data_IF_168748551623
#
_entry.id   IF_168748551623
#
_cell.length_a   1.000
_cell.length_b   1.000
_cell.length_c   1.000
_cell.angle_alpha   90.00
_cell.angle_beta   90.00
_cell.angle_gamma   90.00
#
_symmetry.space_group_name_H-M   'P 1'
#
loop_
_entity.id
_entity.type
_entity.pdbx_description
1 polymer ?
#
# COMPACT_ATOMS: atom_id res chain seq x y z
N UNK A 1 11.68 25.60 -8.70
CA UNK A 1 11.48 24.03 -8.66
C UNK A 1 10.22 23.46 -8.47
N UNK A 2 9.53 22.74 -9.61
CA UNK A 2 8.23 22.23 -9.53
C UNK A 2 8.49 21.02 -8.37
N UNK A 3 7.54 21.06 -7.95
CA UNK A 3 6.82 19.64 -6.46
C UNK A 3 5.97 19.21 -7.20
N UNK A 4 5.55 17.72 -6.82
CA UNK A 4 4.69 16.93 -7.37
C UNK A 4 4.13 15.43 -6.53
N UNK A 5 3.16 14.92 -6.28
CA UNK A 5 3.40 13.74 -6.37
C UNK A 5 3.60 12.66 -7.17
N UNK A 6 4.50 11.52 -7.22
CA UNK A 6 4.32 10.48 -7.93
C UNK A 6 3.74 9.00 -6.87
N UNK A 7 3.12 8.56 -8.05
CA UNK A 7 1.95 7.06 -7.83
C UNK A 7 3.45 5.96 -7.88
N UNK A 8 3.83 5.08 -7.19
CA UNK A 8 4.60 3.75 -7.49
C UNK A 8 3.82 2.52 -7.25
N UNK A 9 2.87 2.17 -8.12
CA UNK A 9 2.03 0.75 -8.36
C UNK A 9 2.89 -0.47 -8.05
N UNK A 10 1.91 -0.98 -7.45
CA UNK A 10 2.98 -2.72 -7.17
C UNK A 10 2.28 -3.50 -8.10
N UNK A 11 3.20 -3.89 -8.88
CA UNK A 11 3.07 -5.13 -10.00
C UNK A 11 2.27 -6.11 -9.52
N UNK A 12 1.10 -6.50 -10.08
CA UNK A 12 0.88 -8.16 -9.63
C UNK A 12 1.85 -9.50 -10.41
N UNK A 13 1.97 -10.44 -9.50
CA UNK A 13 2.74 -11.05 -9.74
C UNK A 13 2.30 -12.59 -10.16
N UNK A 14 2.95 -12.70 -10.78
CA UNK A 14 2.41 -14.09 -12.04
C UNK A 14 2.19 -15.43 -11.15
N UNK A 15 2.12 -15.70 -9.30
CA UNK A 15 1.39 -16.72 -8.49
C UNK A 15 0.44 -15.86 -7.85
N UNK A 16 -0.31 -14.60 -8.63
CA UNK A 16 -1.53 -14.03 -8.19
C UNK A 16 -2.53 -15.18 -7.46
N UNK A 17 -2.66 -15.16 -6.37
CA UNK A 17 -3.93 -16.64 -5.95
C UNK A 17 -4.66 -15.79 -4.78
N UNK A 18 -6.05 -16.30 -4.51
CA UNK A 18 -6.83 -15.93 -3.32
C UNK A 18 -6.78 -17.07 -1.83
N UNK A 19 -5.87 -17.40 -1.50
CA UNK A 19 -5.55 -17.36 -0.44
C UNK A 19 -6.44 -17.47 1.07
N UNK A 20 -6.65 -16.16 0.81
CA UNK A 20 -7.77 -16.05 1.98
C UNK A 20 -7.06 -15.69 3.73
N UNK A 21 -5.82 -15.03 3.67
CA UNK A 21 -4.67 -14.79 4.49
C UNK A 21 -4.57 -13.99 5.66
N UNK A 22 -5.78 -13.04 5.33
CA UNK A 22 -5.65 -11.79 6.40
C UNK A 22 -7.04 -11.95 7.21
N UNK A 23 -6.93 -12.63 8.03
CA UNK A 23 -7.84 -12.38 9.28
C UNK A 23 -8.02 -11.31 9.55
N UNK A 24 -9.22 -10.82 9.76
CA UNK A 24 -9.83 -9.23 10.13
C UNK A 24 -10.16 -8.60 8.48
N UNK A 25 -9.82 -8.93 7.55
CA UNK A 25 -10.12 -8.77 6.64
C UNK A 25 -11.18 -9.39 5.71
N UNK A 26 -11.96 -8.88 5.28
CA UNK A 26 -13.69 -9.77 5.47
C UNK A 26 -13.75 -9.95 3.68
N UNK A 27 -12.92 -8.71 2.98
CA UNK A 27 -12.92 -9.29 1.08
C UNK A 27 -12.43 -10.53 1.00
N UNK A 28 -10.42 -10.55 1.52
CA UNK A 28 -9.67 -11.48 1.61
C UNK A 28 -10.89 -13.28 1.77
N UNK A 29 -11.03 -13.34 3.19
CA UNK A 29 -11.86 -14.07 3.73
C UNK A 29 -12.55 -14.90 2.84
N UNK A 30 -13.46 -14.29 2.17
CA UNK A 30 -14.96 -14.22 1.40
C UNK A 30 -14.44 -15.03 0.34
N UNK A 31 -13.48 -14.62 0.11
CA UNK A 31 -13.15 -15.09 -1.51
C UNK A 31 -11.91 -15.96 -1.85
N UNK A 32 -11.75 -16.29 -0.37
CA UNK A 32 -10.32 -17.59 -0.32
C UNK A 32 -11.25 -18.94 -0.68
N UNK A 33 -9.74 -19.33 -1.82
CA UNK A 33 -10.01 -20.57 -1.86
C UNK A 33 -10.38 -20.51 -3.74
N UNK A 34 -10.99 -19.47 -4.62
CA UNK A 34 -11.54 -19.19 -5.62
C UNK A 34 -10.63 -19.25 -6.36
N UNK A 35 -10.61 -19.64 -7.53
CA UNK A 35 -9.80 -19.58 -8.82
C UNK A 35 -9.33 -18.11 -9.48
N UNK A 36 -8.02 -18.17 -9.04
CA UNK A 36 -7.48 -16.44 -9.65
C UNK A 36 -6.99 -16.47 -11.12
N UNK A 37 -6.76 -15.10 -11.81
CA UNK A 37 -6.27 -15.08 -13.11
C UNK A 37 -5.65 -14.08 -12.71
N UNK A 38 -4.47 -14.28 -12.47
CA UNK A 38 -2.79 -13.87 -12.47
C UNK A 38 -2.67 -12.21 -13.37
N UNK A 39 -2.87 -13.14 -14.78
CA UNK A 39 -2.98 -12.19 -16.01
C UNK A 39 -4.02 -10.67 -15.61
N UNK A 40 -5.33 -11.28 -15.54
CA UNK A 40 -6.14 -10.60 -15.70
C UNK A 40 -5.75 -9.15 -14.27
N UNK A 41 -5.18 -9.73 -13.06
CA UNK A 41 -5.05 -9.18 -12.27
C UNK A 41 -3.89 -8.41 -12.52
N UNK A 42 -2.75 -8.48 -13.33
CA UNK A 42 -1.71 -7.92 -13.46
C UNK A 42 -2.27 -6.49 -14.55
N UNK A 43 -2.97 -6.86 -15.50
CA UNK A 43 -3.39 -5.88 -16.45
C UNK A 43 -4.55 -4.79 -15.93
N UNK A 44 -5.41 -5.20 -14.98
CA UNK A 44 -6.13 -4.23 -14.03
C UNK A 44 -4.81 -3.44 -13.39
N UNK A 45 -4.21 -3.65 -12.94
CA UNK A 45 -3.12 -2.82 -12.13
C UNK A 45 -2.56 -2.02 -13.42
N UNK A 46 -2.21 -2.53 -14.72
CA UNK A 46 -1.20 -1.73 -15.70
C UNK A 46 -2.28 -0.82 -16.39
N UNK A 47 -3.55 -1.04 -16.11
CA UNK A 47 -4.72 -0.18 -16.78
C UNK A 47 -5.05 1.00 -15.97
N UNK A 48 -4.69 0.92 -14.77
CA UNK A 48 -5.31 1.89 -13.63
C UNK A 48 -3.96 2.76 -13.61
N UNK A 49 -2.66 2.22 -13.89
CA UNK A 49 -1.29 3.01 -13.91
C UNK A 49 -1.21 4.05 -15.22
N UNK A 50 -1.54 3.65 -16.62
CA UNK A 50 -1.80 3.88 -17.76
C UNK A 50 -2.67 5.17 -17.19
N UNK A 51 -4.41 4.60 -17.06
CA UNK A 51 -5.60 5.92 -16.79
C UNK A 51 -4.71 7.13 -15.60
N UNK A 52 -3.98 7.11 -14.86
CA UNK A 52 -3.19 7.93 -14.14
C UNK A 52 -2.18 9.00 -14.81
N UNK A 53 -1.64 8.42 -15.84
CA UNK A 53 -1.07 8.64 -16.84
C UNK A 53 -1.59 10.51 -18.05
N UNK A 54 -2.51 9.43 -18.11
CA UNK A 54 -3.55 10.20 -19.16
C UNK A 54 -4.10 10.97 -18.71
N UNK A 55 -4.39 11.12 -17.03
CA UNK A 55 -4.80 12.42 -16.20
C UNK A 55 -3.86 13.56 -15.73
N UNK A 56 -2.45 13.08 -16.24
CA UNK A 56 -1.21 13.87 -16.13
C UNK A 56 -0.22 13.53 -14.99
N UNK A 57 -0.49 12.31 -14.56
CA UNK A 57 -0.03 11.83 -13.52
C UNK A 57 0.85 11.66 -13.57
N UNK A 58 2.39 11.63 -13.00
CA UNK A 58 3.29 10.90 -13.19
C UNK A 58 3.47 9.13 -12.16
N UNK A 59 3.66 8.82 -12.91
CA UNK A 59 3.22 6.99 -12.09
C UNK A 59 4.44 6.44 -12.52
N UNK A 60 4.83 5.38 -11.80
CA UNK A 60 6.01 4.76 -11.00
C UNK A 60 5.37 3.26 -11.35
N UNK A 61 6.73 2.16 -11.39
CA UNK A 61 5.77 0.64 -10.91
C UNK A 61 6.82 0.43 -9.97
N UNK A 62 6.38 -0.68 -9.08
CA UNK A 62 7.06 -1.50 -8.27
C UNK A 62 7.19 -2.80 -8.66
N UNK A 63 8.52 -3.92 -8.60
CA UNK A 63 7.94 -5.02 -9.25
C UNK A 63 7.66 -5.79 -8.03
N UNK A 64 7.39 -7.07 -8.53
CA UNK A 64 6.50 -8.27 -7.32
C UNK A 64 7.33 -8.70 -6.50
N UNK A 65 7.41 -9.35 -5.61
CA UNK A 65 7.64 -10.78 -4.74
C UNK A 65 8.04 -11.95 -5.24
N UNK A 66 9.31 -12.20 -5.66
CA UNK A 66 9.08 -14.04 -5.44
C UNK A 66 8.43 -14.70 -4.68
N UNK A 67 7.60 -15.74 -5.41
CA UNK A 67 6.95 -16.66 -5.06
C UNK A 67 6.63 -17.78 -5.48
N UNK A 68 7.02 -19.10 -4.95
CA UNK A 68 7.07 -19.29 -3.35
C UNK A 68 8.34 -18.53 -3.13
N UNK A 69 8.12 -17.92 -1.84
CA UNK A 69 9.12 -17.88 -0.47
C UNK A 69 9.48 -19.20 -0.16
N UNK A 70 11.02 -19.78 -1.31
CA UNK A 70 11.79 -21.21 -0.80
C UNK A 70 12.12 -21.19 0.39
N UNK A 71 13.17 -20.42 0.54
CA UNK A 71 14.11 -19.81 1.74
C UNK A 71 12.98 -19.93 2.78
N UNK A 72 12.26 -19.63 3.17
CA UNK A 72 11.25 -19.54 4.40
C UNK A 72 10.83 -21.24 4.85
N UNK A 73 10.76 -22.05 3.53
CA UNK A 73 9.99 -22.81 3.78
C UNK A 73 11.10 -23.90 3.90
N UNK A 74 12.64 -23.54 3.28
CA UNK A 74 13.78 -24.35 3.70
C UNK A 74 14.09 -24.49 5.08
N UNK A 75 14.11 -22.75 5.82
CA UNK A 75 13.95 -22.64 7.52
C UNK A 75 13.20 -23.10 8.21
N UNK A 76 11.91 -23.65 7.79
CA UNK A 76 11.24 -24.58 8.04
C UNK A 76 11.22 -25.49 8.40
N UNK A 77 11.91 -25.90 7.83
CA UNK A 77 12.40 -27.78 7.89
C UNK A 77 12.20 -28.99 6.22
N UNK A 78 12.00 -27.89 5.53
CA UNK A 78 11.45 -28.65 4.35
C UNK A 78 13.10 -29.19 3.28
N UNK A 79 13.31 -30.23 2.88
CA UNK A 79 14.43 -30.20 2.34
C UNK A 79 14.66 -30.92 0.67
N UNK A 80 15.90 -30.58 0.43
CA UNK A 80 15.87 -31.00 -1.21
C UNK A 80 15.82 -30.04 -2.23
N UNK A 81 15.50 -30.49 -3.40
CA UNK A 81 15.36 -29.40 -4.57
C UNK A 81 13.75 -28.93 -4.12
N UNK A 82 13.58 -27.70 -5.33
CA UNK A 82 12.15 -27.16 -5.20
C UNK A 82 10.94 -28.34 -5.31
N UNK A 83 10.97 -29.06 -6.45
CA UNK A 83 9.99 -29.87 -6.51
C UNK A 83 9.60 -30.31 -4.98
N UNK A 84 10.85 -31.31 -4.41
CA UNK A 84 10.64 -31.61 -3.27
C UNK A 84 9.98 -30.99 -2.08
N UNK A 85 10.41 -29.83 -1.83
CA UNK A 85 10.11 -28.81 -0.77
C UNK A 85 8.70 -28.56 -0.94
N UNK A 86 8.43 -28.06 -2.04
CA UNK A 86 6.82 -27.84 -2.80
C UNK A 86 5.78 -29.04 -2.18
N UNK A 87 6.09 -30.53 -2.94
CA UNK A 87 5.62 -31.79 -2.38
C UNK A 87 5.42 -32.12 -0.86
N UNK A 88 6.45 -31.66 -0.16
CA UNK A 88 6.34 -31.99 1.20
C UNK A 88 5.65 -30.87 1.85
N UNK A 89 6.01 -29.30 1.48
CA UNK A 89 5.14 -28.17 2.45
C UNK A 89 3.17 -28.71 2.11
N UNK A 90 3.23 -28.97 0.66
CA UNK A 90 1.54 -29.17 0.14
C UNK A 90 1.39 -30.51 1.43
N UNK A 91 1.91 -31.31 1.31
CA UNK A 91 1.41 -32.55 2.04
C UNK A 91 1.36 -31.90 3.48
N UNK A 92 2.31 -31.92 4.18
CA UNK A 92 2.75 -31.67 5.97
C UNK A 92 2.40 -30.27 6.04
N UNK A 93 2.19 -28.81 5.19
CA UNK A 93 1.85 -27.83 5.88
C UNK A 93 1.16 -26.82 4.91
N UNK A 94 0.01 -27.53 4.33
CA UNK A 94 -0.52 -26.47 3.15
C UNK A 94 -1.10 -25.03 3.16
N UNK A 95 -1.22 -24.68 4.89
CA UNK A 95 -1.86 -23.02 5.06
C UNK A 95 0.62 -22.29 5.05
N UNK A 96 1.01 -22.92 5.62
CA UNK A 96 2.19 -22.55 5.15
C UNK A 96 2.72 -22.17 3.55
N UNK A 97 2.56 -22.94 2.85
CA UNK A 97 2.92 -23.33 1.23
C UNK A 97 1.98 -22.11 0.86
N UNK A 98 0.46 -21.95 1.20
CA UNK A 98 -0.31 -20.96 0.60
C UNK A 98 0.26 -19.77 1.27
N UNK A 99 1.09 -19.29 2.77
CA UNK A 99 1.46 -18.30 3.16
C UNK A 99 2.36 -18.19 2.60
N UNK A 100 3.60 -18.63 2.11
CA UNK A 100 4.89 -18.35 1.30
C UNK A 100 4.76 -18.30 -0.35
N UNK A 101 3.25 -18.10 -0.80
CA UNK A 101 2.67 -18.13 -2.17
C UNK A 101 1.81 -16.54 -2.10
N UNK A 102 2.06 -15.85 -0.75
CA UNK A 102 1.21 -14.75 -0.33
C UNK A 102 1.15 -13.82 -1.87
N UNK A 103 0.40 -13.27 -2.79
CA UNK A 103 0.10 -12.26 -3.55
C UNK A 103 0.11 -10.83 -2.70
N UNK A 104 -0.16 -10.74 -1.45
CA UNK A 104 0.15 -9.10 -0.61
C UNK A 104 0.95 -8.13 -1.21
N UNK A 105 2.17 -8.79 -1.73
CA UNK A 105 3.14 -7.54 -1.96
C UNK A 105 2.35 -6.35 -2.94
N UNK A 106 2.02 -6.96 -3.72
CA UNK A 106 0.77 -5.94 -4.60
C UNK A 106 0.36 -4.70 -4.08
N UNK A 107 0.10 -4.56 -2.56
CA UNK A 107 -0.61 -3.48 -1.98
C UNK A 107 1.21 -2.62 -1.88
N UNK A 108 1.15 -2.00 -2.43
CA UNK A 108 2.08 -1.16 -1.92
C UNK A 108 2.48 0.51 -1.37
N UNK A 109 1.31 0.08 -0.39
CA UNK A 109 0.64 1.13 0.30
C UNK A 109 1.64 0.55 1.75
N UNK A 110 1.93 -0.98 1.62
CA UNK A 110 2.28 -1.37 3.16
C UNK A 110 3.99 -1.56 2.59
N UNK A 111 4.36 -1.13 1.66
CA UNK A 111 5.72 -1.12 1.19
C UNK A 111 6.98 -0.81 2.10
N UNK A 112 6.64 0.68 2.18
CA UNK A 112 7.18 1.17 3.28
C UNK A 112 6.64 2.64 3.65
N UNK A 113 6.69 3.12 5.32
CA UNK A 113 6.51 4.57 5.28
C UNK A 113 7.74 5.47 4.36
N UNK A 114 7.45 6.63 3.97
CA UNK A 114 7.88 7.77 2.94
C UNK A 114 7.55 9.26 3.55
N UNK A 115 8.67 9.83 4.14
CA UNK A 115 8.59 11.16 4.27
C UNK A 115 9.48 11.97 3.21
N UNK A 116 8.92 13.29 2.41
CA UNK A 116 9.55 14.01 1.72
C UNK A 116 10.95 14.82 1.76
N UNK A 117 11.89 15.16 1.51
CA UNK A 117 12.70 16.26 1.40
C UNK A 117 12.40 17.52 2.29
N UNK A 118 10.97 17.64 2.32
CA UNK A 118 10.63 19.03 2.27
C UNK A 118 10.46 18.84 3.89
N UNK A 119 10.01 17.62 4.18
CA UNK A 119 9.79 17.56 6.18
C UNK A 119 11.27 17.01 6.44
N UNK A 120 12.05 16.32 6.25
CA UNK A 120 13.66 15.60 6.74
C UNK A 120 14.14 16.30 7.15
N UNK A 121 15.28 16.61 7.94
CA UNK A 121 16.35 17.20 8.99
C UNK A 121 17.67 17.39 7.86
N UNK A 122 17.42 16.16 6.89
CA UNK A 122 18.89 16.25 5.84
C UNK A 122 18.54 16.72 4.68
N UNK A 123 17.24 16.90 4.27
CA UNK A 123 16.80 17.70 2.65
C UNK A 123 16.12 16.32 2.07
N UNK A 124 16.20 14.86 2.17
CA UNK A 124 16.20 13.66 1.65
C UNK A 124 15.07 13.16 1.71
N UNK A 125 14.48 12.64 0.63
CA UNK A 125 12.95 11.66 0.78
C UNK A 125 13.87 10.59 1.45
N UNK A 126 13.33 9.86 2.37
CA UNK A 126 13.37 8.52 3.67
C UNK A 126 12.35 7.52 3.15
N UNK A 127 12.88 6.61 3.07
CA UNK A 127 12.18 5.13 2.87
C UNK A 127 12.24 4.19 4.21
N UNK A 128 11.47 3.70 4.97
CA UNK A 128 11.71 2.62 5.91
C UNK A 128 10.87 1.51 5.28
N UNK A 129 11.29 0.47 5.26
CA UNK A 129 10.27 -1.10 4.88
C UNK A 129 9.16 -1.30 5.78
N UNK A 130 8.35 -1.43 5.60
CA UNK A 130 7.51 -2.11 6.80
C UNK A 130 7.45 -3.49 7.57
N UNK A 131 7.81 -3.72 8.25
CA UNK A 131 8.25 -5.08 8.75
C UNK A 131 6.89 -6.05 9.01
N UNK A 132 5.79 -5.80 8.88
CA UNK A 132 4.37 -6.13 8.66
C UNK A 132 4.35 -7.48 9.37
N UNK A 133 5.06 -7.43 10.45
CA UNK A 133 4.90 -8.77 11.25
C UNK A 133 3.44 -9.04 12.54
N UNK A 134 2.69 -8.39 12.29
CA UNK A 134 1.22 -9.00 12.51
C UNK A 134 0.99 -10.22 11.73
N UNK A 135 1.25 -10.38 10.40
CA UNK A 135 0.91 -11.21 9.64
C UNK A 135 2.33 -12.26 9.14
N UNK A 136 2.66 -13.75 9.61
CA UNK A 136 3.38 -14.48 8.56
C UNK A 136 3.84 -13.95 7.46
N UNK A 137 2.43 -14.42 6.13
CA UNK A 137 2.35 -13.96 5.21
C UNK A 137 3.17 -13.18 4.30
N UNK A 138 3.36 -12.15 5.52
CA UNK A 138 3.79 -10.24 4.98
C UNK A 138 5.06 -10.36 5.34
N UNK A 139 5.51 -10.80 6.75
CA UNK A 139 6.68 -10.44 7.13
C UNK A 139 7.65 -11.05 6.59
N UNK A 140 7.42 -11.82 5.24
CA UNK A 140 8.24 -12.32 4.66
C UNK A 140 8.89 -11.37 3.40
N UNK A 141 8.13 -10.27 3.52
CA UNK A 141 8.36 -9.30 2.81
C UNK A 141 9.20 -8.09 2.86
N UNK A 142 10.10 -7.56 3.57
CA UNK A 142 10.41 -6.44 4.05
C UNK A 142 12.12 -6.32 3.08
N UNK A 143 13.22 -7.73 3.28
CA UNK A 143 13.94 -7.48 2.63
C UNK A 143 14.25 -7.34 1.32
N UNK A 144 13.63 -8.04 0.61
CA UNK A 144 13.20 -7.83 -1.21
C UNK A 144 12.83 -6.53 -1.73
N UNK A 145 11.37 -5.73 -0.62
CA UNK A 145 10.81 -4.75 -0.61
C UNK A 145 12.12 -3.43 -0.38
N UNK A 146 13.08 -3.48 0.49
CA UNK A 146 14.19 -2.74 0.61
C UNK A 146 15.07 -3.07 -0.26
N UNK A 147 15.60 -4.05 -1.06
CA UNK A 147 16.21 -4.34 -2.49
C UNK A 147 15.33 -3.64 -3.29
N UNK A 148 14.33 -3.44 -3.60
CA UNK A 148 13.32 -3.27 -4.79
C UNK A 148 13.65 -1.40 -4.26
N UNK A 149 13.34 -0.88 -3.07
CA UNK A 149 13.12 0.52 -3.02
C UNK A 149 14.57 1.02 -3.71
N UNK A 150 16.10 0.17 -2.92
CA UNK A 150 17.12 1.00 -3.45
C UNK A 150 17.53 1.00 -4.87
N UNK A 151 16.42 -0.23 -5.56
CA UNK A 151 17.04 -0.01 -7.03
C UNK A 151 16.57 0.94 -7.55
N UNK A 152 15.09 1.15 -7.10
CA UNK A 152 13.97 2.24 -7.89
C UNK A 152 14.70 3.69 -7.50
N UNK A 153 14.94 4.05 -6.08
CA UNK A 153 15.78 5.02 -5.88
C UNK A 153 16.80 5.06 -5.34
N UNK A 154 17.67 5.07 -6.16
CA UNK A 154 19.38 4.54 -6.32
C UNK A 154 20.70 6.02 -6.34
N UNK A 155 20.04 6.55 -5.57
CA UNK A 155 20.75 8.35 -5.38
C UNK A 155 21.17 8.61 -4.39
N UNK A 156 21.91 8.25 -3.67
CA UNK A 156 21.79 8.87 -2.14
C UNK A 156 22.10 10.34 -1.91
N UNK A 157 22.22 11.35 -2.99
CA UNK A 157 22.24 12.57 -2.74
C UNK A 157 20.81 12.97 -2.58
N UNK A 158 19.49 12.36 -2.77
CA UNK A 158 18.33 12.86 -2.85
C UNK A 158 17.93 11.88 -1.60
N UNK A 159 17.90 10.15 -1.60
CA UNK A 159 17.20 9.70 -1.10
C UNK A 159 17.97 8.43 0.42
N UNK A 160 17.11 8.29 1.01
CA UNK A 160 17.64 7.79 2.33
C UNK A 160 16.76 6.78 2.75
N UNK A 161 17.67 5.58 2.67
CA UNK A 161 17.10 3.94 2.89
C UNK A 161 17.11 3.80 4.30
N UNK A 162 16.29 3.21 5.18
CA UNK A 162 16.47 2.78 6.43
C UNK A 162 16.24 0.86 6.27
N UNK A 163 16.54 0.20 6.99
CA UNK A 163 16.63 -1.46 7.25
C UNK A 163 14.75 -0.94 8.10
N UNK A 164 14.03 -1.87 7.45
CA UNK A 164 12.82 -2.33 8.30
C UNK A 164 13.22 -2.74 10.07
N UNK A 165 12.24 -1.75 11.03
CA UNK A 165 12.02 -2.12 11.90
C UNK A 165 12.25 -3.41 12.65
N UNK A 166 12.55 -3.81 14.46
CA UNK A 166 12.84 -5.15 14.18
C UNK A 166 11.95 -5.57 14.32
N UNK A 167 12.06 -7.19 13.94
CA UNK A 167 11.01 -8.37 13.48
C UNK A 167 10.21 -8.90 14.78
N UNK A 168 9.64 -7.70 15.60
CA UNK A 168 9.25 -7.97 16.62
C UNK A 168 6.94 -7.21 17.12
N UNK A 169 6.31 -7.93 17.63
CA UNK A 169 5.31 -7.20 17.64
C UNK A 169 5.07 -6.10 18.02
N UNK A 170 5.81 -5.71 19.21
CA UNK A 170 5.87 -4.42 20.19
C UNK A 170 6.33 -3.05 19.07
N UNK A 171 7.04 -3.36 17.86
CA UNK A 171 7.33 -2.51 16.80
C UNK A 171 6.32 -3.02 15.01
N UNK A 172 5.24 -3.09 15.28
CA UNK A 172 4.54 -3.64 14.28
C UNK A 172 4.17 -2.66 13.74
N UNK A 173 4.96 -2.33 12.15
CA UNK A 173 4.36 -1.56 10.80
C UNK A 173 3.85 -2.30 10.03
N UNK A 174 3.12 -0.80 9.53
CA UNK A 174 2.54 -1.44 8.31
C UNK A 174 1.96 -0.34 7.00
N UNK A 175 2.98 0.18 6.93
CA UNK A 175 3.72 1.22 6.39
C UNK A 175 3.16 2.54 6.06
N UNK A 176 3.07 2.78 5.09
CA UNK A 176 2.12 3.92 4.40
C UNK A 176 0.39 4.21 4.44
N UNK A 177 -0.02 2.66 4.89
CA UNK A 177 -1.25 2.24 5.02
C UNK A 177 -1.84 2.94 6.29
N UNK A 178 -0.91 3.47 7.29
CA UNK A 178 -1.03 3.89 8.12
C UNK A 178 -0.82 5.92 8.22
N UNK A 179 0.07 6.07 7.57
CA UNK A 179 0.56 7.50 7.07
C UNK A 179 0.05 7.84 6.21
N UNK A 180 -0.40 9.34 6.54
CA UNK A 180 -0.71 10.41 5.78
C UNK A 180 -0.12 11.88 5.54
N UNK A 181 0.18 12.39 4.70
CA UNK A 181 0.80 13.45 4.63
C UNK A 181 0.11 14.70 4.54
N UNK A 182 -0.44 15.70 4.91
CA UNK A 182 -0.90 17.33 4.62
C UNK A 182 0.14 17.81 4.53
N UNK A 183 -0.24 19.12 3.82
CA UNK A 183 0.86 20.08 3.85
C UNK A 183 -0.21 21.28 2.20
N UNK A 184 0.20 22.74 2.51
CA UNK A 184 -0.29 23.95 1.38
C UNK A 184 0.19 23.25 0.25
N UNK A 185 1.60 22.85 -0.39
CA UNK A 185 1.97 22.60 -1.61
C UNK A 185 3.04 21.29 -1.17
N UNK A 186 3.20 20.25 -2.63
CA UNK A 186 4.18 19.62 -2.27
C UNK A 186 5.88 19.43 -1.70
N UNK A 187 5.94 21.00 -2.03
CA UNK A 187 7.79 21.17 -1.99
C UNK A 187 7.81 22.27 -0.91
N UNK A 188 6.12 21.99 0.22
CA UNK A 188 6.45 23.04 1.58
C UNK A 188 6.52 21.93 2.72
N UNK A 189 7.67 22.67 4.07
CA UNK A 189 6.60 21.71 4.71
C UNK A 189 5.66 21.12 5.50
N UNK A 190 5.08 19.82 5.59
CA UNK A 190 4.32 19.16 5.85
C UNK A 190 3.94 18.60 7.44
N UNK A 191 2.93 18.20 7.69
CA UNK A 191 2.08 17.77 8.76
C UNK A 191 1.91 16.23 8.84
N UNK A 192 2.84 15.19 9.29
CA UNK A 192 2.99 13.71 8.94
C UNK A 192 2.33 12.90 9.95
N UNK A 193 1.16 12.99 9.92
CA UNK A 193 -0.18 11.85 10.31
C UNK A 193 0.35 10.39 11.37
N UNK A 194 1.07 9.94 11.66
CA UNK A 194 0.92 8.74 12.29
C UNK A 194 -0.15 7.97 12.84
N UNK A 195 -1.01 7.01 12.14
CA UNK A 195 -2.25 6.61 12.60
C UNK A 195 -2.12 5.28 13.10
N UNK A 196 -1.97 4.83 14.69
CA UNK A 196 -1.48 3.50 15.03
C UNK A 196 -3.20 2.85 16.11
N UNK A 197 -2.81 1.48 15.90
CA UNK A 197 -4.22 0.99 16.58
C UNK A 197 -3.81 0.55 18.09
N UNK A 198 -2.56 0.75 18.77
CA UNK A 198 -2.57 0.11 20.29
C UNK A 198 -1.22 1.07 20.46
N UNK A 199 -0.95 0.72 21.70
CA UNK A 199 0.60 1.00 22.21
C UNK A 199 0.85 -0.13 23.13
N UNK A 200 2.24 -0.67 22.71
CA UNK A 200 2.99 -2.27 22.94
C UNK A 200 3.17 -1.98 24.14
N UNK A 201 3.44 -0.65 24.91
CA UNK A 201 3.73 -0.45 25.82
C UNK A 201 3.37 -0.24 27.29
N UNK A 202 2.02 0.76 26.68
CA UNK A 202 0.92 1.01 27.74
C UNK A 202 -0.30 0.59 27.46
N UNK A 203 -0.21 -0.53 28.46
CA UNK A 203 -1.64 -1.25 28.16
C UNK A 203 -2.98 -0.92 29.20
N UNK A 204 -2.77 0.41 29.68
CA UNK A 204 -4.01 1.74 29.65
C UNK A 204 -4.58 2.23 29.05
N UNK A 205 -4.16 2.44 27.74
CA UNK A 205 -4.73 2.78 26.24
C UNK A 205 -5.80 1.77 26.18
N UNK A 206 -6.57 2.42 25.40
CA UNK A 206 -7.77 1.63 25.01
C UNK A 206 -7.24 0.56 23.72
N UNK A 207 -7.58 -0.24 23.21
CA UNK A 207 -6.99 -1.50 22.49
C UNK A 207 -8.90 -2.19 21.71
N UNK A 208 -7.94 -2.77 20.72
CA UNK A 208 -9.35 -3.60 20.10
C UNK A 208 -9.26 -4.77 20.85
N UNK A 209 -10.64 -5.21 20.39
CA UNK A 209 -10.83 -6.76 21.16
C UNK A 209 -11.24 -7.91 20.88
N UNK A 210 -11.36 -7.73 19.38
CA UNK A 210 -11.67 -8.86 18.53
C UNK A 210 -11.01 -8.91 17.21
N UNK A 211 -9.70 -7.60 16.84
CA UNK A 211 -9.23 -7.94 15.92
C UNK A 211 -7.79 -7.49 16.34
N UNK A 212 -6.40 -7.90 15.98
CA UNK A 212 -5.09 -7.39 16.61
C UNK A 212 -5.12 -5.92 15.73
N UNK A 213 -4.83 -4.90 16.34
CA UNK A 213 -4.40 -3.41 15.84
C UNK A 213 -2.44 -4.10 15.44
N UNK A 214 -2.50 -3.60 13.93
CA UNK A 214 -1.63 -4.25 13.65
C UNK A 214 -0.51 -3.03 13.64
N UNK A 215 -0.31 -1.67 13.68
CA UNK A 215 0.50 -0.59 13.57
C UNK A 215 0.78 -0.44 15.77
N UNK A 216 1.38 -0.38 16.12
CA UNK A 216 1.80 0.25 17.48
C UNK A 216 2.49 1.88 17.01
N UNK A 217 2.25 2.58 18.62
CA UNK A 217 2.71 4.04 18.67
C UNK A 217 3.81 3.53 18.67
N UNK A 218 4.81 3.29 18.78
CA UNK A 218 6.28 3.02 19.02
C UNK A 218 7.11 2.58 17.43
N UNK A 219 6.38 2.08 16.92
CA UNK A 219 6.39 1.73 15.55
C UNK A 219 6.75 3.55 14.61
N UNK A 220 5.59 3.61 14.87
CA UNK A 220 5.29 5.17 13.91
C UNK A 220 6.51 6.03 14.95
N UNK A 221 6.68 6.23 16.37
CA UNK A 221 7.76 6.66 16.84
C UNK A 221 8.98 6.68 16.29
N UNK A 222 8.92 5.56 16.20
CA UNK A 222 10.37 5.11 15.81
C UNK A 222 10.88 5.57 14.26
N UNK A 223 9.79 5.55 13.25
CA UNK A 223 10.11 5.56 11.89
C UNK A 223 10.22 7.01 11.87
N UNK A 224 9.78 8.11 12.49
CA UNK A 224 9.65 9.74 12.26
C UNK A 224 10.79 9.89 13.28
N UNK A 225 11.31 9.52 14.54
CA UNK A 225 12.80 9.67 14.45
C UNK A 225 14.02 9.23 13.32
N UNK A 226 13.48 8.29 12.94
CA UNK A 226 14.87 7.48 11.52
C UNK A 226 14.14 8.67 10.50
N UNK A 227 13.32 9.47 9.94
CA UNK A 227 13.42 10.35 9.17
C UNK A 227 13.59 11.57 9.63
N UNK A 228 13.80 12.11 10.62
CA UNK A 228 14.60 12.82 11.37
C UNK A 228 13.32 13.92 11.19
N UNK A 229 12.21 13.84 11.65
CA UNK A 229 11.13 14.25 11.60
C UNK A 229 10.65 15.71 12.52
N UNK A 230 10.37 16.67 12.53
CA UNK A 230 10.37 17.91 13.79
C UNK A 230 9.45 17.42 14.38
N UNK A 231 8.85 17.02 15.78
CA UNK A 231 8.04 16.72 16.76
C UNK A 231 7.18 17.87 16.32
N UNK A 232 7.16 18.59 16.29
CA UNK A 232 6.01 20.12 15.62
C UNK A 232 5.24 19.53 14.17
N UNK A 233 5.87 19.27 13.89
CA UNK A 233 5.18 18.35 12.28
C UNK A 233 4.79 17.47 12.34
N UNK A 234 5.08 16.39 13.32
CA UNK A 234 4.29 15.18 13.75
C UNK A 234 3.11 15.09 14.42
N UNK A 235 1.52 14.04 13.95
CA UNK A 235 0.57 13.80 14.98
C UNK A 235 0.36 12.23 15.15
N UNK A 236 0.52 12.02 16.30
CA UNK A 236 0.34 10.62 16.45
C UNK A 236 -1.15 10.08 16.72
N UNK A 237 -1.72 9.72 15.71
CA UNK A 237 -3.39 9.38 15.84
C UNK A 237 -3.59 7.91 16.47
N UNK A 238 -4.41 7.68 17.18
CA UNK A 238 -5.11 6.54 17.81
C UNK A 238 -6.24 6.36 16.78
N UNK A 239 -6.19 5.46 15.78
CA UNK A 239 -7.30 4.51 15.18
C UNK A 239 -8.65 4.40 16.15
N UNK A 240 -9.88 4.20 15.93
CA UNK A 240 -10.66 3.95 17.36
C UNK A 240 -10.79 2.44 16.94
N UNK A 241 -10.78 1.97 18.77
CA UNK A 241 -10.35 1.05 18.41
C UNK A 241 -12.40 -0.04 18.01
N UNK A 242 -13.05 0.32 18.01
CA UNK A 242 -14.25 -0.28 17.72
C UNK A 242 -14.19 -0.46 16.10
N UNK A 243 -14.04 0.70 15.63
CA UNK A 243 -13.88 0.37 14.27
C UNK A 243 -12.53 -1.10 13.49
N UNK A 244 -12.06 -0.98 14.15
CA UNK A 244 -10.84 -2.12 14.03
C UNK A 244 -11.62 -3.30 14.52
N UNK A 245 -12.62 -3.77 15.25
CA UNK A 245 -13.50 -4.74 15.59
C UNK A 245 -14.08 -4.98 14.72
N UNK A 246 -14.79 -3.93 13.85
CA UNK A 246 -15.34 -3.65 12.63
C UNK A 246 -14.61 -4.34 11.42
N UNK A 247 -13.68 -4.33 11.22
CA UNK A 247 -13.09 -4.90 10.33
C UNK A 247 -11.68 -3.70 9.45
N UNK A 248 -11.64 -2.78 10.35
CA UNK A 248 -10.75 -1.64 9.75
C UNK A 248 -9.71 -2.02 10.28
N UNK A 249 -8.70 -2.77 9.47
CA UNK A 249 -7.57 -3.18 9.77
C UNK A 249 -6.60 -2.33 9.42
N UNK A 250 -6.92 -1.04 8.53
CA UNK A 250 -5.80 -0.03 8.20
C UNK A 250 -6.80 1.07 8.38
N UNK A 251 -5.42 2.49 8.70
CA UNK A 251 -6.12 3.38 8.04
C UNK A 251 -6.55 4.26 6.67
N UNK A 252 -5.95 3.48 5.93
CA UNK A 252 -6.43 3.92 4.73
C UNK A 252 -7.93 3.15 4.07
N UNK A 253 -8.86 2.12 5.19
CA UNK A 253 -9.96 1.79 4.81
C UNK A 253 -11.12 2.93 5.79
N UNK A 254 -10.37 3.69 6.27
CA UNK A 254 -11.37 4.93 7.02
C UNK A 254 -10.68 6.18 6.73
N UNK A 255 -9.89 6.15 6.36
CA UNK A 255 -8.94 7.44 6.59
C UNK A 255 -8.10 8.00 4.52
N UNK A 256 -8.30 8.85 4.11
CA UNK A 256 -7.53 9.44 3.17
C UNK A 256 -7.24 10.99 3.19
N UNK A 257 -5.80 11.59 3.12
CA UNK A 257 -5.75 12.51 2.92
C UNK A 257 -4.83 12.95 1.67
N UNK A 258 -4.96 14.17 1.02
CA UNK A 258 -3.58 15.06 0.20
C UNK A 258 -3.89 16.21 -0.21
N UNK A 259 -2.32 16.75 -0.05
CA UNK A 259 -2.32 17.93 0.72
C UNK A 259 -3.00 18.64 1.70
N UNK A 260 -4.14 19.64 1.08
CA UNK A 260 -4.58 20.15 2.81
C UNK A 260 -6.51 19.57 2.54
N UNK A 261 -5.99 18.50 2.45
CA UNK A 261 -7.49 17.67 2.11
C UNK A 261 -7.44 16.65 3.36
N UNK A 262 -8.52 16.17 4.44
CA UNK A 262 -8.05 15.05 5.24
C UNK A 262 -9.83 14.69 4.96
N UNK A 263 -9.88 13.49 4.34
CA UNK A 263 -10.89 12.94 3.67
C UNK A 263 -11.53 11.47 4.83
N UNK A 264 -12.27 11.28 5.53
CA UNK A 264 -12.56 10.53 6.48
C UNK A 264 -13.83 10.18 7.46
N UNK A 265 -13.86 9.03 8.06
CA UNK A 265 -15.33 8.43 8.47
C UNK A 265 -16.00 9.12 10.07
N UNK A 266 -16.80 9.60 10.45
CA UNK A 266 -16.81 10.36 11.75
C UNK A 266 -16.22 9.06 12.89
N UNK A 267 -16.31 7.95 12.55
CA UNK A 267 -15.53 6.79 13.60
C UNK A 267 -14.27 6.98 13.73
N UNK A 268 -13.88 7.26 12.57
CA UNK A 268 -12.19 7.42 12.17
C UNK A 268 -10.85 6.95 13.71
N UNK A 269 -11.04 7.80 14.12
CA UNK A 269 -10.09 8.37 15.30
C UNK A 269 -10.86 8.38 16.78
N UNK A 270 -9.67 7.85 17.56
CA UNK A 270 -10.34 7.84 18.81
C UNK A 270 -10.08 9.47 19.27
N UNK A 271 -11.08 10.37 19.90
CA UNK A 271 -11.47 11.73 19.93
C UNK A 271 -11.02 12.97 19.28
N UNK A 272 -11.77 12.55 18.10
CA UNK A 272 -11.53 12.53 16.59
C UNK A 272 -11.68 14.53 16.91
N UNK A 273 -12.36 15.64 17.83
CA UNK A 273 -12.29 16.57 18.08
C UNK A 273 -10.50 17.12 18.27
N UNK A 274 -10.07 16.57 19.36
CA UNK A 274 -9.14 16.76 19.86
C UNK A 274 -7.38 16.51 18.94
N UNK A 275 -7.85 15.72 18.04
CA UNK A 275 -7.13 15.00 16.76
C UNK A 275 -7.09 15.91 15.76
N UNK A 276 -8.33 16.90 15.21
CA UNK A 276 -8.67 17.78 14.49
C UNK A 276 -7.75 19.55 14.65
N UNK A 277 -8.25 19.13 15.95
CA UNK A 277 -7.39 20.56 16.39
C UNK A 277 -6.03 20.38 16.35
N UNK A 278 -5.16 19.65 16.90
CA UNK A 278 -3.97 18.95 16.53
C UNK A 278 -3.38 19.44 15.34
N UNK A 279 -3.90 18.61 14.80
CA UNK A 279 -3.59 18.57 12.98
C UNK A 279 -3.24 20.10 12.89
N UNK A 280 -4.77 21.03 12.79
CA UNK A 280 -4.93 22.19 12.35
C UNK A 280 -3.82 23.37 13.20
N UNK A 281 -3.41 22.87 14.66
CA UNK A 281 -2.29 23.74 15.29
C UNK A 281 -1.08 23.57 14.63
N UNK A 282 -0.61 22.48 14.55
CA UNK A 282 0.33 22.09 13.45
C UNK A 282 0.49 22.52 11.80
N UNK A 283 -0.82 22.54 11.07
CA UNK A 283 -0.76 23.18 9.57
C UNK A 283 -0.47 24.37 9.50
N UNK A 284 -0.80 25.06 10.48
CA UNK A 284 -0.65 26.90 10.86
C UNK A 284 -1.94 27.26 9.98
N UNK A 285 -1.48 28.16 9.08
CA UNK A 285 -2.30 29.12 8.24
C UNK A 285 -2.16 28.58 7.07
N UNK A 286 -3.46 28.52 6.44
CA UNK A 286 -4.14 27.96 4.92
C UNK A 286 -5.66 27.15 5.32
N UNK A 287 -5.77 26.87 4.20
CA UNK A 287 -7.57 26.43 3.66
C UNK A 287 -6.74 25.09 4.05
N UNK A 288 -7.09 24.25 5.13
CA UNK A 288 -7.31 22.82 5.49
C UNK A 288 -8.82 22.21 5.78
N UNK A 289 -9.29 21.16 4.83
CA UNK A 289 -10.55 20.48 4.61
C UNK A 289 -10.27 19.26 5.44
N UNK A 290 -11.05 19.54 6.89
CA UNK A 290 -11.60 18.43 7.19
C UNK A 290 -13.04 18.23 6.47
N UNK A 291 -13.31 16.81 6.17
CA UNK A 291 -14.44 16.09 4.68
C UNK A 291 -15.00 15.10 5.88
N UNK A 292 -15.54 15.20 6.98
CA UNK A 292 -16.23 14.22 7.59
C UNK A 292 -17.27 13.44 6.88
N UNK A 293 -17.36 12.03 6.70
CA UNK A 293 -18.74 10.94 6.62
C UNK A 293 -19.12 11.28 7.89
N UNK A 294 -20.33 11.09 7.37
CA UNK A 294 -21.12 11.31 8.58
C UNK A 294 -21.91 9.50 8.75
N UNK A 295 -22.29 8.80 10.35
CA UNK A 295 -22.19 7.31 10.33
C UNK A 295 -23.75 7.26 9.51
N UNK A 296 -24.81 8.24 9.61
CA UNK A 296 -26.20 8.28 9.30
C UNK A 296 -26.14 8.33 7.44
N UNK A 297 -25.12 8.56 7.00
CA UNK A 297 -25.14 8.99 5.67
C UNK A 297 -24.27 7.66 4.69
N UNK A 298 -22.88 7.23 5.28
CA UNK A 298 -22.37 6.20 5.23
C UNK A 298 -22.01 5.11 6.19
N UNK A 299 -22.32 3.78 6.51
CA UNK A 299 -22.23 3.32 7.67
C UNK A 299 -20.88 2.79 7.47
N UNK A 300 -20.21 2.49 8.56
CA UNK A 300 -18.89 1.42 8.75
C UNK A 300 -18.33 0.56 7.63
N UNK A 301 -19.33 -0.19 7.53
CA UNK A 301 -20.09 -1.51 6.94
C UNK A 301 -19.83 -1.06 5.61
N UNK A 302 -20.99 0.25 5.09
CA UNK A 302 -20.43 0.37 3.43
C UNK A 302 -19.85 0.72 3.31
N UNK A 303 -18.80 1.96 3.69
CA UNK A 303 -17.46 2.45 4.01
C UNK A 303 -16.27 0.99 3.47
N UNK A 304 -16.50 -0.13 4.77
CA UNK A 304 -15.24 -0.97 4.14
C UNK A 304 -15.75 -2.15 3.29
N UNK A 305 -17.32 -2.41 2.71
CA UNK A 305 -17.05 -3.07 1.79
C UNK A 305 -17.06 -2.02 0.19
N UNK A 306 -17.06 -1.01 0.08
CA UNK A 306 -17.35 -0.29 -1.15
C UNK A 306 -15.64 -0.01 -0.63
N UNK A 307 -14.99 0.22 -0.13
CA UNK A 307 -13.36 0.97 0.39
C UNK A 307 -13.41 2.03 -0.23
N UNK A 308 -14.42 3.11 0.21
CA UNK A 308 -14.33 4.44 0.25
C UNK A 308 -13.39 5.14 0.15
N UNK A 309 -12.68 4.93 1.77
CA UNK A 309 -11.37 5.58 1.84
C UNK A 309 -10.57 4.72 1.43
N UNK A 310 -10.13 4.01 0.86
CA UNK A 310 -8.97 3.10 0.11
C UNK A 310 -9.04 3.69 -1.41
N UNK A 311 -9.14 5.27 -1.48
CA UNK A 311 -9.19 5.43 -2.78
C UNK A 311 -7.97 6.57 -2.88
N UNK A 312 -8.01 7.04 -3.63
CA UNK A 312 -6.51 7.93 -3.74
C UNK A 312 -7.24 9.39 -3.96
N UNK A 313 -7.29 10.24 -3.15
CA UNK A 313 -7.15 11.91 -3.97
C UNK A 313 -6.11 12.48 -4.32
N UNK A 314 -5.97 12.86 -5.61
CA UNK A 314 -4.80 13.20 -6.60
C UNK A 314 -5.10 14.66 -6.67
N UNK A 315 -4.46 15.55 -6.74
CA UNK A 315 -3.77 16.69 -7.26
C UNK A 315 -3.71 16.67 -8.73
N UNK A 316 -4.44 17.32 -9.88
CA UNK A 316 -4.61 17.12 -11.31
C UNK A 316 -3.77 18.20 -11.76
N UNK A 317 -3.36 18.69 -13.04
CA UNK A 317 -2.45 19.66 -13.25
C UNK A 317 -3.23 20.80 -13.26
N UNK A 318 -4.18 20.78 -13.16
CA UNK A 318 -5.46 21.74 -13.24
C UNK A 318 -5.22 22.58 -11.87
N UNK A 319 -4.68 22.03 -10.57
CA UNK A 319 -4.74 22.12 -9.31
C UNK A 319 -6.51 21.67 -8.75
N UNK A 320 -6.97 21.08 -9.33
CA UNK A 320 -7.97 20.74 -8.66
C UNK A 320 -7.54 19.41 -8.64
N UNK A 321 -8.60 18.73 -7.06
CA UNK A 321 -8.48 17.37 -6.77
C UNK A 321 -9.64 16.38 -7.54
N UNK A 322 -9.03 14.96 -7.19
CA UNK A 322 -9.84 14.12 -8.32
C UNK A 322 -10.07 12.71 -6.90
N UNK A 323 -10.73 12.05 -6.87
CA UNK A 323 -10.86 10.87 -6.33
C UNK A 323 -10.75 9.72 -7.16
N UNK A 324 -9.69 8.43 -7.11
CA UNK A 324 -9.59 7.57 -8.07
C UNK A 324 -10.41 6.56 -6.94
N UNK A 325 -11.50 5.80 -7.33
CA UNK A 325 -12.60 4.95 -6.39
C UNK A 325 -12.73 3.90 -7.33
N UNK A 326 -12.78 2.46 -6.35
CA UNK A 326 -13.31 0.83 -7.36
C UNK A 326 -14.74 1.44 -7.44
N UNK A 327 -14.56 0.27 -8.66
CA UNK A 327 -16.33 0.54 -9.61
C UNK A 327 -17.54 0.37 -8.01
N UNK A 328 -16.97 -0.48 -6.92
CA UNK A 328 -17.97 -0.88 -5.75
C UNK A 328 -17.96 0.60 -4.96
N UNK A 329 -17.52 1.51 -4.83
CA UNK A 329 -18.39 3.00 -4.61
C UNK A 329 -19.62 3.27 -5.25
N UNK A 330 -19.33 3.07 -6.40
CA UNK A 330 -20.47 3.86 -7.41
C UNK A 330 -21.23 2.42 -7.62
N UNK A 331 -21.30 1.24 -7.18
CA UNK A 331 -22.55 -0.21 -7.44
C UNK A 331 -22.89 0.22 -5.61
N UNK A 332 -22.65 0.96 -4.49
CA UNK A 332 -22.95 1.09 -3.33
C UNK A 332 -23.95 2.09 -3.49
N UNK A 333 -25.30 2.34 -3.03
CA UNK A 333 -26.13 3.00 -2.96
C UNK A 333 -25.80 4.51 -2.02
N UNK A 334 -25.22 3.70 -0.83
CA UNK A 334 -25.10 5.43 0.27
C UNK A 334 -23.76 6.21 -0.15
N UNK A 335 -22.91 5.13 -0.40
CA UNK A 335 -21.12 5.58 -0.92
C UNK A 335 -21.66 6.69 -2.09
N UNK A 336 -22.36 6.09 -3.34
CA UNK A 336 -22.56 6.67 -4.66
C UNK A 336 -23.44 7.96 -4.40
N UNK A 337 -24.35 7.82 -3.08
CA UNK A 337 -24.94 9.46 -3.06
C UNK A 337 -23.91 10.10 -2.47
N UNK A 338 -23.34 9.66 -1.42
CA UNK A 338 -22.37 10.56 -0.47
C UNK A 338 -21.18 11.56 -1.63
N UNK A 339 -20.65 10.66 -2.52
CA UNK A 339 -19.53 11.30 -3.37
C UNK A 339 -20.35 12.04 -4.12
N UNK A 340 -21.66 11.92 -5.01
CA UNK A 340 -22.54 12.48 -5.60
C UNK A 340 -22.57 14.66 -4.81
N UNK A 341 -22.69 14.20 -3.59
CA UNK A 341 -23.20 15.62 -2.57
C UNK A 341 -21.74 15.99 -2.42
N UNK A 342 -20.71 15.04 -1.83
CA UNK A 342 -19.25 15.55 -2.07
C UNK A 342 -18.98 16.47 -3.43
N UNK A 343 -19.41 16.32 -4.29
CA UNK A 343 -18.40 17.17 -5.54
C UNK A 343 -19.75 18.70 -5.68
N UNK A 344 -20.72 18.55 -5.29
CA UNK A 344 -21.55 20.33 -4.53
C UNK A 344 -20.76 20.78 -3.35
N UNK A 345 -20.14 20.05 -2.75
CA UNK A 345 -19.21 20.87 -1.56
C UNK A 345 -18.45 21.91 -1.85
N UNK A 346 -18.15 22.89 -1.35
CA UNK A 346 -16.96 23.86 -1.29
C UNK A 346 -15.65 23.47 -1.09
N UNK A 347 -15.30 22.21 -1.54
CA UNK A 347 -14.10 21.86 -1.58
C UNK A 347 -13.33 21.74 -2.69
N UNK A 348 -11.63 21.13 -2.38
CA UNK A 348 -10.79 20.71 -3.79
C UNK A 348 -11.27 19.84 -4.20
N UNK A 349 -11.85 18.86 -4.06
CA UNK A 349 -12.10 17.50 -4.98
C UNK A 349 -13.47 17.91 -5.52
N UNK A 350 -13.20 18.08 -7.15
CA UNK A 350 -14.39 18.39 -8.15
C UNK A 350 -14.48 16.70 -9.08
N UNK A 351 -13.92 15.61 -9.02
CA UNK A 351 -14.20 14.28 -9.61
C UNK A 351 -13.87 13.29 -9.19
N UNK A 352 -15.42 12.46 -9.09
CA UNK A 352 -14.62 11.04 -8.91
C UNK A 352 -13.99 10.31 -10.23
N UNK A 353 -13.42 9.40 -10.36
CA UNK A 353 -13.11 8.40 -11.52
C UNK A 353 -13.26 7.00 -10.70
N UNK A 354 -13.76 6.52 -11.81
CA UNK A 354 -14.23 4.76 -10.82
C UNK A 354 -13.55 4.20 -12.07
N UNK A 355 -12.93 2.97 -11.44
CA UNK A 355 -11.53 2.28 -11.78
C UNK A 355 -11.98 0.73 -11.39
N UNK A 356 -12.17 0.11 -12.20
CA UNK A 356 -12.28 -1.87 -12.00
C UNK A 356 -10.82 -2.24 -11.81
N UNK A 357 -11.09 -2.46 -10.56
CA UNK A 357 -9.56 -2.89 -9.87
C UNK A 357 -9.82 -4.65 -9.19
N UNK A 358 -11.19 -4.94 -9.69
CA UNK A 358 -12.00 -6.52 -9.32
C UNK A 358 -11.16 -7.19 -8.44
N UNK A 359 -10.14 -7.61 -9.24
CA UNK A 359 -9.01 -8.54 -8.78
C UNK A 359 -8.28 -8.03 -7.48
N UNK A 360 -8.18 -7.02 -7.39
CA UNK A 360 -7.76 -6.80 -5.77
C UNK A 360 -8.45 -6.31 -4.77
N UNK A 361 -9.46 -6.00 -5.18
CA UNK A 361 -11.18 -5.99 -4.39
C UNK A 361 -10.91 -7.14 -3.68
N UNK A 362 -11.19 -8.02 -4.35
CA UNK A 362 -11.21 -9.68 -4.23
C UNK A 362 -10.42 -9.82 -3.18
N UNK A 363 -9.28 -9.86 -3.41
CA UNK A 363 -7.40 -10.06 -2.48
C UNK A 363 -8.08 -9.23 -1.09
N UNK A 364 -8.74 -8.14 -1.37
CA UNK A 364 -8.80 -7.83 -0.25
C UNK A 364 -7.91 -6.09 -0.15
N UNK A 365 -8.01 -5.91 -1.17
CA UNK A 365 -7.20 -3.73 -1.42
C UNK A 365 -8.01 -3.63 -2.51
N UNK A 366 -7.96 -1.98 -2.14
CA UNK A 366 -8.33 -0.82 -2.80
C UNK A 366 -7.74 -0.05 -3.87
N UNK A 367 -7.70 1.17 -4.26
CA UNK A 367 -7.07 1.77 -5.47
C UNK A 367 -5.60 2.31 -4.61
N UNK A 368 -5.94 2.72 -3.12
CA UNK A 368 -4.90 3.08 -2.30
C UNK A 368 -4.01 2.04 -1.75
N UNK A 369 -4.36 1.21 -1.62
CA UNK A 369 -3.02 -0.15 -1.21
C UNK A 369 -2.57 -0.39 -2.65
N UNK A 370 -2.96 -0.19 -4.05
CA UNK A 370 -2.26 -0.76 -4.86
C UNK A 370 -0.47 0.22 -4.86
N UNK A 371 -0.91 1.54 -4.63
CA UNK A 371 -0.08 2.46 -4.19
C UNK A 371 1.22 2.45 -3.66
N UNK A 372 2.42 3.00 -3.53
CA UNK A 372 3.33 4.33 -2.78
C UNK A 372 3.22 5.66 -3.09
N UNK A 373 3.05 6.38 -2.37
CA UNK A 373 2.91 7.95 -2.67
C UNK A 373 4.87 8.33 -2.24
N UNK A 374 5.24 9.10 -3.03
CA UNK A 374 6.30 10.10 -2.87
C UNK A 374 6.31 10.85 -3.49
N UNK A 375 6.04 12.65 -2.35
CA UNK A 375 6.00 13.78 -2.89
C UNK A 375 7.67 13.85 -3.01
N UNK A 376 8.13 14.58 -4.55
CA UNK A 376 9.35 14.98 -4.83
C UNK A 376 9.45 16.43 -6.05
N UNK A 377 10.43 16.87 -5.92
CA UNK A 377 10.88 17.70 -6.85
C UNK A 377 11.62 17.11 -8.46
N UNK A 378 11.60 17.89 -9.42
CA UNK A 378 12.01 17.80 -10.64
C UNK A 378 13.54 17.21 -10.25
N UNK A 379 14.82 17.56 -9.60
CA UNK A 379 15.81 16.61 -9.16
C UNK A 379 15.76 15.42 -9.23
N UNK A 380 14.79 15.32 -7.82
CA UNK A 380 14.37 14.01 -7.44
C UNK A 380 14.05 13.26 -7.89
N UNK A 381 13.13 13.41 -9.04
CA UNK A 381 12.22 12.64 -10.09
C UNK A 381 13.49 12.25 -11.09
N UNK A 382 14.11 12.96 -11.74
CA UNK A 382 15.38 12.91 -12.57
C UNK A 382 16.43 11.93 -11.98
N UNK A 383 16.50 11.84 -10.71
CA UNK A 383 17.03 10.77 -9.94
C UNK A 383 16.62 9.50 -9.79
N UNK A 384 15.10 9.24 -9.62
CA UNK A 384 14.57 8.10 -9.73
C UNK A 384 15.19 7.11 -11.12
N UNK A 385 15.49 5.96 -10.63
CA UNK A 385 15.28 5.29 -12.30
C UNK A 385 14.62 4.98 -13.33
N UNK A 386 14.26 5.64 -14.14
CA UNK A 386 13.69 5.76 -15.55
C UNK A 386 13.06 4.80 -15.60
N UNK A 387 13.39 3.39 -16.43
CA UNK A 387 12.82 2.05 -16.52
C UNK A 387 11.46 1.84 -15.52
N UNK A 388 11.42 2.33 -13.80
CA UNK A 388 10.47 2.54 -13.11
C UNK A 388 9.29 3.09 -13.42
N UNK A 389 9.20 4.18 -14.49
CA UNK A 389 8.27 5.61 -14.63
C UNK A 389 7.57 4.55 -15.71
N UNK A 390 6.23 5.18 -15.92
CA UNK A 390 5.13 4.71 -16.76
C UNK A 390 5.28 5.55 -18.02
N UNK A 391 5.65 5.14 -18.88
CA UNK A 391 4.83 5.71 -20.34
C UNK A 391 4.67 4.58 -21.32
N UNK A 392 4.11 5.34 -22.71
CA UNK A 392 2.97 4.76 -23.71
C UNK A 392 4.31 3.29 -23.99
N UNK A 393 5.20 3.33 -24.25
CA UNK A 393 6.72 2.60 -24.61
C UNK A 393 6.53 1.49 -22.91
N UNK A 394 6.98 2.15 -21.94
CA UNK A 394 6.61 1.16 -20.77
C UNK A 394 5.74 -0.01 -20.46
N UNK A 395 4.66 1.03 -20.87
CA UNK A 395 3.11 0.36 -20.07
C UNK A 395 2.73 -0.73 -21.81
N UNK A 396 3.23 -0.84 -22.54
CA UNK A 396 3.35 -1.69 -24.04
C UNK A 396 4.09 -3.13 -23.75
N UNK A 397 5.34 -2.25 -23.30
CA UNK A 397 6.51 -3.77 -22.50
C UNK A 397 5.77 -4.70 -21.49
N UNK A 398 5.70 -3.60 -20.92
CA UNK A 398 4.82 -4.55 -19.34
C UNK A 398 3.86 -5.48 -19.31
N UNK A 399 3.02 -4.44 -20.32
CA UNK A 399 1.60 -5.49 -20.81
C UNK A 399 1.82 -6.71 -22.06
N UNK A 400 2.69 -6.50 -22.79
CA UNK A 400 3.45 -7.85 -23.46
C UNK A 400 3.94 -8.95 -22.98
N UNK A 401 5.16 -8.26 -21.97
CA UNK A 401 5.71 -9.22 -20.51
C UNK A 401 4.49 -10.24 -20.00
N UNK A 402 3.43 -9.79 -19.34
CA UNK A 402 2.68 -10.07 -18.73
C UNK A 402 1.31 -11.39 -19.61
N UNK A 403 1.35 -10.93 -20.81
CA UNK A 403 1.07 -11.74 -21.90
C UNK A 403 1.40 -13.14 -21.97
N UNK A 404 3.06 -12.87 -21.59
CA UNK A 404 4.20 -13.93 -22.63
C UNK A 404 3.82 -15.30 -21.02
N UNK A 405 4.06 -14.40 -20.05
CA UNK A 405 4.62 -15.17 -18.35
C UNK A 405 3.08 -15.80 -17.70
N UNK A 406 2.00 -14.79 -17.85
CA UNK A 406 0.93 -14.79 -16.86
C UNK A 406 0.27 -16.30 -16.99
N UNK A 407 -0.55 -17.02 -16.00
CA UNK A 407 -1.54 -17.98 -16.23
C UNK A 407 -2.95 -17.12 -16.54
N UNK A 408 -3.74 -17.76 -16.63
CA UNK A 408 -5.10 -17.01 -16.76
C UNK A 408 -6.07 -17.74 -16.05
N UNK A 409 -5.32 -18.82 -15.33
CA UNK A 409 -6.29 -19.37 -14.39
C UNK A 409 -5.48 -20.16 -13.58
N UNK A 410 -4.98 -19.74 -12.21
CA UNK A 410 -4.64 -20.27 -10.96
C UNK A 410 -5.44 -20.55 -9.46
N UNK A 411 -5.64 -21.97 -9.12
CA UNK A 411 -5.83 -22.19 -8.51
C UNK A 411 -5.01 -22.84 -7.27
N UNK A 412 -5.48 -23.25 -6.31
CA UNK A 412 -4.26 -23.59 -4.77
C UNK A 412 -3.54 -24.84 -4.76
N UNK A 413 -4.51 -25.87 -5.62
CA UNK A 413 -4.00 -26.89 -6.25
C UNK A 413 -2.58 -26.80 -7.01
N UNK A 414 -2.44 -25.77 -7.78
CA UNK A 414 -1.20 -24.90 -8.79
C UNK A 414 -0.22 -24.81 -8.01
N UNK A 415 -0.42 -24.57 -6.67
CA UNK A 415 0.76 -23.98 -6.08
C UNK A 415 2.06 -25.13 -5.58
N UNK A 416 1.89 -26.07 -5.62
CA UNK A 416 2.49 -27.42 -5.50
C UNK A 416 3.29 -27.86 -6.60
N UNK A 417 2.68 -27.39 -8.33
CA UNK A 417 3.26 -27.71 -9.43
C UNK A 417 5.06 -27.03 -9.54
N UNK A 418 5.74 -27.93 -9.51
CA UNK A 418 7.76 -27.07 -9.57
C UNK A 418 7.31 -26.72 -10.74
N UNK A 419 6.67 -26.62 -11.77
CA UNK A 419 6.63 -25.67 -13.29
C UNK A 419 6.46 -24.18 -12.98
N UNK A 420 5.61 -24.06 -11.76
CA UNK A 420 4.90 -22.23 -11.37
C UNK A 420 6.33 -21.82 -11.44
N UNK A 421 7.03 -22.31 -9.76
CA UNK A 421 8.15 -21.76 -9.77
C UNK A 421 8.97 -21.06 -11.10
N UNK A 422 9.31 -22.10 -11.95
CA UNK A 422 10.08 -21.75 -13.04
C UNK A 422 9.44 -20.60 -13.86
N UNK A 423 8.23 -20.67 -14.37
CA UNK A 423 7.42 -19.85 -14.75
C UNK A 423 7.61 -18.50 -14.12
N UNK A 424 7.32 -18.40 -12.49
CA UNK A 424 7.68 -17.36 -11.83
C UNK A 424 9.05 -16.65 -12.14
N UNK A 425 10.53 -17.25 -11.90
CA UNK A 425 11.32 -16.78 -12.02
C UNK A 425 11.84 -16.23 -13.23
N UNK A 426 11.13 -17.34 -14.43
CA UNK A 426 11.71 -16.93 -15.64
C UNK A 426 11.02 -15.21 -15.73
N UNK A 427 9.92 -15.26 -15.27
CA UNK A 427 9.18 -13.76 -15.36
C UNK A 427 9.77 -13.29 -15.00
N UNK A 428 10.27 -13.25 -13.39
CA UNK A 428 10.77 -11.97 -12.35
C UNK A 428 12.55 -11.27 -13.16
N UNK A 429 13.10 -12.22 -13.69
CA UNK A 429 14.33 -12.57 -14.32
C UNK A 429 14.21 -11.02 -15.31
N UNK A 430 13.07 -12.02 -16.47
CA UNK A 430 13.25 -10.89 -17.52
C UNK A 430 12.47 -9.08 -17.16
N UNK A 431 12.03 -9.39 -15.98
CA UNK A 431 11.41 -7.94 -15.52
C UNK A 431 12.53 -7.35 -14.89
N UNK A 432 13.47 -7.65 -14.28
CA UNK A 432 14.56 -7.02 -13.77
C UNK A 432 15.40 -6.65 -14.75
N UNK A 433 15.18 -7.29 -15.75
CA UNK A 433 15.76 -6.46 -17.25
C UNK A 433 15.29 -5.05 -17.62
N UNK A 434 13.88 -5.06 -18.02
CA UNK A 434 13.06 -4.46 -18.01
C UNK A 434 12.84 -3.39 -17.49
N UNK A 435 12.81 -3.09 -15.80
CA UNK A 435 12.85 -2.36 -14.86
C UNK A 435 14.43 -1.95 -15.09
N UNK A 436 15.59 -2.69 -15.10
CA UNK A 436 17.17 -2.26 -14.56
C UNK A 436 16.78 -2.49 -13.32
N UNK A 437 16.80 -3.10 -12.70
CA UNK A 437 16.61 -3.00 -10.93
C UNK A 437 18.00 -4.21 -10.65
N UNK A 438 18.79 -4.71 -11.32
CA UNK A 438 19.56 -5.83 -11.02
C UNK A 438 19.22 -6.84 -10.71
N UNK A 439 20.27 -7.17 -9.63
CA UNK A 439 19.53 -8.80 -8.73
C UNK A 439 19.17 -8.44 -7.23
N UNK A 440 17.91 -8.05 -7.85
CA UNK A 440 17.05 -8.12 -6.10
C UNK A 440 16.24 -8.70 -5.55
N UNK A 441 16.17 -10.26 -6.47
CA UNK A 441 15.13 -11.09 -5.90
C UNK A 441 17.15 -12.59 -5.48
N UNK A 442 16.46 -12.98 -4.69
CA UNK A 442 17.84 -14.11 -3.46
C UNK A 442 17.70 -15.33 -5.06
N UNK A 443 17.10 -15.66 -5.53
CA UNK A 443 17.02 -16.56 -6.58
C UNK A 443 18.09 -16.51 -7.67
N UNK A 444 18.79 -14.74 -7.97
CA UNK A 444 19.58 -14.33 -8.81
C UNK A 444 21.19 -14.01 -8.30
N UNK A 445 21.11 -14.25 -6.96
CA UNK A 445 22.18 -14.24 -6.27
C UNK A 445 22.98 -15.08 -5.83
#
# INVERSE_FOLDING_TARGET
>A
MKHFEVNFDGLVGPTHNYAGLSYGNVASQSNAQEASNPKEAAKQGLRKMKALTELGMTQGVLAPQERPDLATLRRLGFTGNDARVLEQAAKQAPAVLAACYSASSMWTANAATVSPSADTQDGRIHFTPANLTNKFHRSLEPDVTGHILRAVFNNDRHFSHHLHLPENDHFGDEGAANHTRLCRAYGEAGVELFVYGRSAFDYSRPAPKRYPARQTLEASQAIARLHGLDEESVVFIQQNPEVIDQGVFHNDVIAVGNQNVLFFHQQAFLNTEAVLAEISGKFGEGDLHFIEVPTAEVSVLDAVKSYLFNTQILTLPSGEMAIIAPTECRDNPAVSAYLNKLLTMNTPIKAVHYMDVKQSMRNGGGPACLRLRVAMNDQELAAVNPACLINDSQFTRLDGWVDRHYRDRLTLDDLRDPALVQESRSALDELTQILKLGSVYPFQR
#
